data_IF_538478378809
#
_entry.id   IF_538478378809
#
_cell.length_a   1.000
_cell.length_b   1.000
_cell.length_c   1.000
_cell.angle_alpha   90.00
_cell.angle_beta   90.00
_cell.angle_gamma   90.00
#
_symmetry.space_group_name_H-M   'P 1'
#
loop_
_entity.id
_entity.type
_entity.pdbx_description
1 polymer ?
#
# COMPACT_ATOMS: atom_id res chain seq x y z
N UNK A 1 -1.67 1.10 -21.15
CA UNK A 1 -0.99 1.91 -19.87
C UNK A 1 0.77 1.40 -19.82
N UNK A 2 1.25 2.03 -19.54
CA UNK A 2 2.91 1.83 -19.21
C UNK A 2 3.27 1.34 -17.95
N UNK A 3 4.21 0.35 -18.16
CA UNK A 3 4.46 -0.89 -16.79
C UNK A 3 4.65 -0.02 -15.46
N UNK A 4 5.28 1.30 -15.61
CA UNK A 4 5.60 2.10 -15.13
C UNK A 4 4.74 2.83 -14.01
N UNK A 5 4.00 3.27 -14.41
CA UNK A 5 2.14 3.45 -13.93
C UNK A 5 1.99 2.52 -13.37
N UNK A 6 2.18 1.10 -13.36
CA UNK A 6 1.84 0.07 -12.71
C UNK A 6 2.86 -0.37 -11.48
N UNK A 7 3.56 0.25 -12.05
CA UNK A 7 4.64 -0.05 -10.44
C UNK A 7 4.83 1.51 -9.69
N UNK A 8 4.54 2.89 -9.79
CA UNK A 8 4.21 3.37 -9.30
C UNK A 8 2.86 3.50 -8.54
N UNK A 9 1.82 3.17 -8.98
CA UNK A 9 0.12 2.79 -8.27
C UNK A 9 0.68 1.17 -7.31
N UNK A 10 1.30 0.67 -7.76
CA UNK A 10 1.38 -0.50 -6.59
C UNK A 10 2.55 -0.13 -5.49
N UNK A 11 3.23 0.94 -5.86
CA UNK A 11 4.13 1.20 -4.41
C UNK A 11 3.53 2.46 -3.39
N UNK A 12 2.59 2.97 -4.31
CA UNK A 12 1.63 4.29 -3.85
C UNK A 12 2.48 5.26 -3.64
N UNK A 13 3.62 5.18 -4.21
CA UNK A 13 4.81 6.70 -5.02
C UNK A 13 4.25 7.06 -6.04
N UNK A 14 3.99 8.57 -5.81
CA UNK A 14 4.07 9.82 -6.73
C UNK A 14 4.80 10.85 -7.15
N UNK A 15 4.48 11.16 -7.90
CA UNK A 15 6.06 12.36 -8.31
C UNK A 15 5.16 13.84 -7.78
N UNK A 16 4.05 14.19 -7.11
CA UNK A 16 3.23 14.91 -6.77
C UNK A 16 2.39 14.28 -5.44
N UNK A 17 1.73 15.12 -4.67
CA UNK A 17 0.47 15.22 -3.59
C UNK A 17 -0.32 14.91 -4.37
N UNK A 18 -0.49 16.06 -5.66
CA UNK A 18 -1.97 16.22 -6.07
C UNK A 18 -2.46 15.02 -7.58
N UNK A 19 -2.06 14.05 -7.29
CA UNK A 19 -1.72 12.87 -8.00
C UNK A 19 -2.45 12.05 -7.84
N UNK A 20 -2.50 11.70 -6.38
CA UNK A 20 -3.49 10.79 -6.09
C UNK A 20 -4.33 11.63 -4.96
N UNK A 21 -5.56 11.09 -5.91
CA UNK A 21 -6.88 11.61 -5.03
C UNK A 21 -7.74 10.75 -4.89
N UNK A 22 -8.56 11.06 -3.60
CA UNK A 22 -9.74 10.40 -3.26
C UNK A 22 -10.83 9.98 -4.09
N UNK A 23 -11.53 8.90 -3.90
CA UNK A 23 -12.98 8.72 -4.78
C UNK A 23 -13.60 10.03 -5.42
N UNK A 24 -13.91 10.86 -4.25
CA UNK A 24 -14.35 12.00 -4.23
C UNK A 24 -14.03 13.31 -5.30
N UNK A 25 -12.46 12.92 -5.74
CA UNK A 25 -11.98 14.02 -6.38
C UNK A 25 -11.05 15.10 -5.55
N UNK A 26 -11.15 15.03 -4.56
CA UNK A 26 -10.01 15.65 -3.01
C UNK A 26 -8.79 14.91 -2.81
N UNK A 27 -8.14 16.11 -3.03
CA UNK A 27 -6.45 15.89 -2.21
C UNK A 27 -6.35 15.10 -0.85
N UNK A 28 -5.75 14.29 -0.90
CA UNK A 28 -5.27 13.65 0.67
C UNK A 28 -4.48 15.02 1.39
N UNK A 29 -4.71 14.79 2.76
CA UNK A 29 -4.23 15.61 3.90
C UNK A 29 -2.73 15.36 3.92
N UNK A 30 -1.86 16.68 4.27
CA UNK A 30 -0.62 15.89 4.46
C UNK A 30 0.18 15.23 5.08
N UNK A 31 -1.36 14.64 6.68
CA UNK A 31 -0.48 13.35 7.35
C UNK A 31 -0.78 12.28 6.57
N UNK A 32 -1.37 11.91 5.44
CA UNK A 32 -1.62 10.66 4.55
C UNK A 32 -0.46 10.64 3.70
N UNK A 33 0.24 11.00 3.76
CA UNK A 33 1.41 11.08 2.62
C UNK A 33 2.75 11.51 3.27
N UNK A 34 4.41 10.84 2.65
CA UNK A 34 5.42 11.56 3.21
C UNK A 34 6.30 11.37 1.98
N UNK A 35 6.65 12.83 1.65
CA UNK A 35 7.94 13.49 1.39
C UNK A 35 9.21 12.37 1.32
N UNK A 36 9.76 11.88 0.25
CA UNK A 36 11.16 10.62 0.27
C UNK A 36 12.14 11.77 -0.52
N UNK A 37 13.70 10.75 -0.07
CA UNK A 37 14.54 11.98 -0.21
C UNK A 37 15.01 12.42 -1.62
N UNK A 38 13.98 11.94 -2.59
CA UNK A 38 13.73 12.03 -4.10
C UNK A 38 13.10 12.52 -4.41
N UNK A 39 12.54 13.20 -3.71
CA UNK A 39 11.22 14.44 -4.13
C UNK A 39 9.81 13.70 -4.38
N UNK A 40 9.77 12.17 -4.15
CA UNK A 40 8.80 12.11 -4.60
C UNK A 40 8.03 11.48 -3.03
N UNK A 41 6.39 11.70 -2.95
CA UNK A 41 5.51 11.26 -1.62
C UNK A 41 4.70 9.97 -2.12
N UNK A 42 5.08 9.49 -1.11
CA UNK A 42 4.70 7.53 -0.60
C UNK A 42 3.57 7.74 0.53
N UNK A 43 2.27 7.40 -0.30
CA UNK A 43 1.15 7.68 0.51
C UNK A 43 1.46 6.38 1.49
N UNK A 44 0.73 6.59 2.62
CA UNK A 44 0.83 5.76 3.96
C UNK A 44 -0.67 4.97 3.86
N UNK A 45 -1.77 5.71 3.39
CA UNK A 45 -3.02 5.19 4.06
C UNK A 45 -3.40 4.14 2.52
N UNK A 46 -2.83 2.97 2.63
CA UNK A 46 -4.08 1.74 1.77
C UNK A 46 -4.74 1.31 2.50
N UNK A 47 -6.20 1.45 1.56
CA UNK A 47 -7.21 0.72 2.83
C UNK A 47 -6.86 -0.63 3.41
N UNK A 48 -7.21 -0.94 4.11
CA UNK A 48 -7.04 -2.19 4.85
C UNK A 48 -7.40 -3.63 3.77
N UNK A 49 -8.40 -3.66 2.74
CA UNK A 49 -8.12 -4.03 1.86
C UNK A 49 -7.30 -4.05 0.68
N UNK A 50 -6.68 -3.25 0.64
CA UNK A 50 -5.61 -2.78 -0.75
C UNK A 50 -4.41 -3.55 0.20
N UNK A 51 -4.27 -3.38 1.82
CA UNK A 51 -3.05 -3.84 2.21
C UNK A 51 -2.76 -5.57 2.25
N UNK A 52 -4.30 -5.91 3.13
CA UNK A 52 -5.04 -7.50 3.08
C UNK A 52 -4.16 -8.17 1.16
N UNK A 53 -4.93 -7.73 0.11
CA UNK A 53 -4.48 -7.59 -1.44
C UNK A 53 -2.98 -7.91 -1.71
N UNK A 54 -2.79 -6.82 -1.09
CA UNK A 54 -1.02 -7.60 -1.83
C UNK A 54 0.13 -8.46 -0.66
N UNK A 55 -0.68 -8.36 0.55
CA UNK A 55 0.01 -9.79 1.56
C UNK A 55 -0.34 -11.09 0.58
N UNK A 56 -1.46 -10.68 0.07
CA UNK A 56 -2.12 -11.98 -0.26
C UNK A 56 -1.64 -12.27 -1.44
N UNK A 57 -1.05 -11.22 -2.41
CA UNK A 57 -0.42 -11.56 -3.01
C UNK A 57 1.26 -11.99 -3.71
N UNK A 58 1.91 -11.38 -2.32
CA UNK A 58 3.10 -11.74 -1.88
C UNK A 58 3.09 -13.57 -1.54
N UNK A 59 2.15 -13.66 -0.34
CA UNK A 59 2.25 -15.35 -0.34
C UNK A 59 1.99 -15.80 -1.15
N UNK A 60 1.00 -15.49 -2.52
CA UNK A 60 0.73 -16.90 -3.73
C UNK A 60 2.43 -17.01 -4.66
N UNK A 61 3.13 -15.58 -4.67
CA UNK A 61 4.37 -15.63 -5.25
C UNK A 61 5.52 -16.46 -4.38
N UNK A 62 5.55 -16.61 -3.12
CA UNK A 62 6.31 -17.30 -2.18
C UNK A 62 5.81 -18.54 -2.26
N UNK A 63 5.10 -18.97 -2.96
CA UNK A 63 4.04 -20.30 -2.67
C UNK A 63 3.34 -20.50 -1.40
N UNK A 64 3.11 -19.45 -0.63
CA UNK A 64 2.82 -19.96 0.85
C UNK A 64 1.54 -20.10 1.39
N UNK A 65 0.82 -21.18 1.88
CA UNK A 65 -0.46 -21.50 2.03
C UNK A 65 -0.84 -19.63 2.85
N UNK A 66 -2.30 -19.95 2.71
CA UNK A 66 -3.17 -18.59 3.31
C UNK A 66 -2.95 -19.12 4.97
N UNK A 67 -2.71 -18.17 6.00
CA UNK A 67 -3.23 -17.97 7.20
C UNK A 67 -1.71 -19.03 8.00
N UNK A 68 -0.48 -18.77 7.12
CA UNK A 68 0.83 -19.47 7.66
C UNK A 68 1.62 -18.27 8.46
N UNK A 69 1.42 -16.62 7.84
CA UNK A 69 1.50 -15.31 8.13
C UNK A 69 1.35 -15.13 9.26
N UNK A 70 1.20 -15.01 10.71
CA UNK A 70 0.83 -15.03 12.12
C UNK A 70 1.64 -13.04 12.11
N UNK A 71 0.47 -12.46 12.82
CA UNK A 71 1.25 -11.29 12.77
C UNK A 71 0.54 -10.84 14.29
N UNK A 72 1.72 -10.05 15.02
CA UNK A 72 1.52 -9.85 16.60
C UNK A 72 0.91 -8.07 16.83
N UNK A 73 -0.13 -7.94 17.22
CA UNK A 73 -0.61 -6.41 17.40
C UNK A 73 -0.93 -6.67 19.20
N UNK A 74 -0.74 -5.76 19.77
CA UNK A 74 -0.56 -5.36 20.94
C UNK A 74 -0.98 -6.89 21.64
N UNK A 75 -0.14 -7.68 21.92
CA UNK A 75 -0.28 -9.32 22.27
C UNK A 75 -0.92 -10.24 21.78
N UNK A 76 -1.94 -9.68 20.80
CA UNK A 76 -2.88 -10.54 19.94
C UNK A 76 -2.38 -10.79 19.15
N UNK A 77 -2.43 -12.56 18.46
CA UNK A 77 -1.47 -13.09 17.13
C UNK A 77 -2.84 -13.03 16.56
N UNK A 78 -2.79 -12.69 14.93
CA UNK A 78 -3.72 -12.36 13.91
C UNK A 78 -3.30 -13.68 12.88
N UNK A 79 -3.82 -14.16 12.49
CA UNK A 79 -3.17 -14.96 10.92
C UNK A 79 -4.18 -13.79 9.95
N UNK A 80 -2.58 -14.11 8.67
CA UNK A 80 -3.38 -13.38 7.42
C UNK A 80 -3.55 -14.24 6.81
N UNK A 81 -4.54 -14.14 6.11
CA UNK A 81 -5.11 -14.88 5.19
C UNK A 81 -4.46 -14.64 3.99
#
# INVERSE_FOLDING_TARGET
>A
MSRSKELEDADDIYGSAEKRKKSSGETYPAHAYRELSNGRFLFLHMSADQHRKRIQKLLEILELPSGLLEVEYRGQKYKIP
#
